data_IF_006701757765
#
_entry.id   IF_006701757765
#
_cell.length_a   1.000
_cell.length_b   1.000
_cell.length_c   1.000
_cell.angle_alpha   90.00
_cell.angle_beta   90.00
_cell.angle_gamma   90.00
#
_symmetry.space_group_name_H-M   'P 1'
#
loop_
_entity.id
_entity.type
_entity.pdbx_description
1 polymer ?
#
# COMPACT_ATOMS: atom_id res chain seq x y z
N UNK A 1 25.43 -7.20 -21.25
CA UNK A 1 25.25 -6.55 -20.73
C UNK A 1 24.32 -6.69 -19.63
N UNK A 2 25.43 -7.04 -18.54
CA UNK A 2 24.64 -7.12 -17.10
C UNK A 2 24.51 -5.94 -16.41
N UNK A 3 23.31 -5.52 -16.48
CA UNK A 3 23.26 -3.78 -15.62
C UNK A 3 23.62 -4.54 -14.44
N UNK A 4 25.19 -4.15 -13.73
CA UNK A 4 25.09 -4.31 -12.21
C UNK A 4 23.50 -3.67 -11.67
N UNK A 5 23.16 -4.29 -10.81
CA UNK A 5 21.93 -3.93 -9.83
C UNK A 5 22.75 -3.36 -8.53
N UNK A 6 22.84 -1.53 -9.42
CA UNK A 6 23.33 -0.75 -8.30
C UNK A 6 22.09 -0.79 -7.43
N UNK A 7 22.29 -1.18 -5.98
CA UNK A 7 21.77 -1.34 -4.92
C UNK A 7 20.88 -0.32 -4.71
N UNK A 8 19.57 -0.02 -5.43
CA UNK A 8 18.58 0.83 -5.36
C UNK A 8 18.78 1.32 -3.89
N UNK A 9 19.37 1.89 -3.52
CA UNK A 9 19.13 3.15 -2.36
C UNK A 9 17.47 3.34 -2.28
N UNK A 10 16.81 2.17 -1.68
CA UNK A 10 15.69 2.74 -1.53
C UNK A 10 15.27 4.06 -0.79
N UNK A 11 15.16 5.31 -1.20
CA UNK A 11 15.33 6.12 -0.68
C UNK A 11 14.15 6.33 0.18
N UNK A 12 14.83 6.92 1.43
CA UNK A 12 13.85 6.89 3.39
C UNK A 12 12.52 6.96 2.67
N UNK A 13 12.35 7.94 2.12
CA UNK A 13 10.62 8.38 1.58
C UNK A 13 9.82 6.72 1.01
N UNK A 14 10.46 6.26 -0.16
CA UNK A 14 9.78 5.01 -0.33
C UNK A 14 9.57 3.99 1.01
N UNK A 15 10.77 3.58 1.51
CA UNK A 15 10.43 2.96 3.27
C UNK A 15 9.39 3.67 3.80
N UNK A 16 9.36 4.75 4.20
CA UNK A 16 8.36 5.60 4.97
C UNK A 16 7.02 5.63 4.56
N UNK A 17 7.08 5.50 3.04
CA UNK A 17 5.95 5.22 2.51
C UNK A 17 5.51 4.22 2.61
N UNK A 18 5.99 3.06 2.30
CA UNK A 18 5.91 1.86 2.59
C UNK A 18 5.12 1.38 3.65
N UNK A 19 5.66 2.09 5.13
CA UNK A 19 5.49 1.82 6.32
C UNK A 19 3.77 2.39 6.89
N UNK A 20 3.80 3.54 5.71
CA UNK A 20 2.60 4.21 6.16
C UNK A 20 1.61 3.51 5.49
N UNK A 21 1.60 3.14 3.91
CA UNK A 21 0.68 2.57 3.66
C UNK A 21 0.11 1.06 4.01
N UNK A 22 1.50 0.34 4.53
CA UNK A 22 1.33 -0.99 5.68
C UNK A 22 0.26 -0.77 6.23
N UNK A 23 0.23 -0.09 6.74
CA UNK A 23 -0.73 1.07 8.14
C UNK A 23 -1.65 1.58 8.05
N UNK A 24 -2.11 2.39 6.70
CA UNK A 24 -3.34 2.23 5.73
C UNK A 24 -4.22 1.23 5.56
N UNK A 25 -3.47 0.05 4.86
CA UNK A 25 -4.51 -0.78 4.86
C UNK A 25 -4.72 -2.39 5.42
N UNK A 26 -3.55 -2.10 6.61
CA UNK A 26 -4.22 -2.78 8.05
C UNK A 26 -4.90 -2.21 8.53
N UNK A 27 -5.40 -1.12 8.86
CA UNK A 27 -6.45 -0.23 9.14
C UNK A 27 -8.09 0.29 8.67
N UNK A 28 -7.14 0.17 7.62
CA UNK A 28 -8.42 0.68 6.26
C UNK A 28 -9.02 -0.20 5.43
N UNK A 29 -7.76 -1.29 5.02
CA UNK A 29 -9.06 -2.56 4.67
C UNK A 29 -10.20 -3.21 5.24
N UNK A 30 -10.62 -2.76 6.47
CA UNK A 30 -11.94 -3.08 7.25
C UNK A 30 -13.07 -2.09 6.65
N UNK A 31 -12.61 -0.84 6.94
CA UNK A 31 -13.32 0.45 6.39
C UNK A 31 -13.72 0.27 4.93
N UNK A 32 -12.74 -0.33 4.02
CA UNK A 32 -13.15 -0.60 2.89
C UNK A 32 -14.16 -1.33 1.93
N UNK A 33 -13.89 -2.74 2.81
CA UNK A 33 -14.55 -3.77 2.82
C UNK A 33 -16.13 -3.35 3.06
N UNK A 34 -16.24 -2.76 4.57
CA UNK A 34 -17.74 -1.86 4.56
C UNK A 34 -18.15 -1.46 4.15
N UNK A 35 -17.21 -0.29 3.21
CA UNK A 35 -17.73 0.76 2.19
C UNK A 35 -18.36 0.04 1.15
N UNK A 36 -17.69 -1.21 -0.01
CA UNK A 36 -17.91 -1.82 -0.54
C UNK A 36 -19.03 -3.10 -0.22
N UNK A 37 -18.97 -3.52 0.62
CA UNK A 37 -20.18 -4.06 1.11
C UNK A 37 -21.76 -3.19 1.26
N UNK A 38 -21.44 -2.02 1.83
CA UNK A 38 -22.59 -1.07 1.94
C UNK A 38 -22.67 -0.68 0.44
N UNK A 39 -22.37 -0.25 -0.28
CA UNK A 39 -22.11 0.17 -1.84
C UNK A 39 -22.61 -0.77 -2.61
N UNK A 40 -22.42 -1.93 -2.69
CA UNK A 40 -22.38 -3.14 -3.81
C UNK A 40 -23.85 -3.88 -3.32
N UNK A 41 -23.96 -3.70 -1.84
CA UNK A 41 -25.53 -4.19 -1.50
C UNK A 41 -26.35 -3.00 -1.50
N UNK A 42 -25.83 -2.52 -1.33
CA UNK A 42 -27.14 -0.88 -2.03
C UNK A 42 -27.21 -0.66 -3.65
N UNK A 43 -26.52 -1.30 -4.45
CA UNK A 43 -26.52 -1.65 -5.91
C UNK A 43 -27.32 -2.60 -6.49
#
# INVERSE_FOLDING_TARGET
MKVPAEKQKISPVIKASFQVTKKIIKYGFYIFILYFAFKGFMA
#
